data_IF_605730926317
#
_entry.id   IF_605730926317
#
_cell.length_a   1.000
_cell.length_b   1.000
_cell.length_c   1.000
_cell.angle_alpha   90.00
_cell.angle_beta   90.00
_cell.angle_gamma   90.00
#
_symmetry.space_group_name_H-M   'P 1'
#
loop_
_entity.id
_entity.type
_entity.pdbx_description
1 polymer ?
#
# COMPACT_ATOMS: atom_id res chain seq x y z
N UNK A 1 6.41 16.41 10.52
CA UNK A 1 6.01 15.31 9.48
C UNK A 1 5.70 14.13 10.63
N UNK A 2 4.67 13.93 10.67
CA UNK A 2 3.81 12.60 11.28
C UNK A 2 3.45 11.19 11.03
N UNK A 3 4.12 10.22 11.24
CA UNK A 3 4.37 8.64 10.40
C UNK A 3 2.53 8.51 10.43
N UNK A 4 2.08 8.60 9.15
CA UNK A 4 0.38 7.71 9.67
C UNK A 4 0.68 6.76 9.10
N UNK A 5 0.00 5.82 9.98
CA UNK A 5 -0.18 3.90 10.16
C UNK A 5 -1.66 3.66 9.29
N UNK A 6 -1.86 3.11 8.41
CA UNK A 6 -3.02 3.08 8.08
C UNK A 6 -3.59 1.28 7.90
N UNK A 7 -4.37 0.59 8.65
CA UNK A 7 -4.40 -0.49 8.47
C UNK A 7 -5.48 -0.96 8.17
N UNK A 8 -5.03 -2.39 7.21
CA UNK A 8 -6.07 -2.97 6.42
C UNK A 8 -5.89 -4.63 6.36
N UNK A 9 -6.67 -5.67 6.37
CA UNK A 9 -6.53 -7.16 6.56
C UNK A 9 -7.08 -7.39 5.34
N UNK A 10 -5.85 -8.85 4.84
CA UNK A 10 -5.76 -9.27 3.49
C UNK A 10 -7.06 -10.99 3.34
N UNK A 11 -7.62 -11.30 2.79
CA UNK A 11 -8.00 -12.84 2.78
C UNK A 11 -7.32 -13.91 2.31
N UNK A 12 -7.08 -14.88 2.65
CA UNK A 12 -6.24 -16.13 2.33
C UNK A 12 -7.15 -16.40 0.83
N UNK A 13 -5.82 -16.63 -0.11
CA UNK A 13 -5.92 -18.02 -1.25
C UNK A 13 -5.59 -17.49 -2.38
N UNK A 14 -5.12 -15.71 -2.36
CA UNK A 14 -5.27 -14.89 -3.61
C UNK A 14 -3.59 -15.29 -3.80
N UNK A 15 -2.78 -14.65 -4.80
CA UNK A 15 -1.20 -14.46 -4.24
C UNK A 15 -0.83 -12.59 -5.16
N UNK A 16 -2.02 -12.16 -4.69
CA UNK A 16 -2.22 -10.58 -4.75
C UNK A 16 -3.07 -9.77 -3.92
N UNK A 17 -2.98 -8.60 -3.33
CA UNK A 17 -4.25 -8.32 -2.98
C UNK A 17 -3.99 -6.44 -2.83
N UNK A 18 -5.10 -5.96 -2.46
CA UNK A 18 -5.02 -4.49 -3.06
C UNK A 18 -6.05 -4.11 -1.64
N UNK A 19 -5.60 -2.69 -1.41
CA UNK A 19 -6.19 -1.79 -0.30
C UNK A 19 -6.37 -0.30 -0.77
N UNK A 20 -7.54 0.35 -0.92
CA UNK A 20 -7.90 1.65 -0.97
C UNK A 20 -7.46 2.98 0.28
N UNK A 21 -6.51 3.67 0.11
CA UNK A 21 -6.57 4.63 1.09
C UNK A 21 -6.99 6.30 0.49
N UNK A 22 -7.06 7.17 2.01
CA UNK A 22 -6.59 8.37 1.13
C UNK A 22 -5.54 9.27 2.04
N UNK A 23 -4.40 9.74 1.23
CA UNK A 23 -3.31 10.45 2.61
C UNK A 23 -2.57 11.19 0.97
N UNK A 24 -1.72 11.69 1.57
CA UNK A 24 -0.23 12.53 1.09
C UNK A 24 0.99 12.56 1.97
N UNK A 25 1.66 12.79 1.44
CA UNK A 25 2.97 12.79 2.17
C UNK A 25 3.73 11.32 2.25
N UNK A 26 4.43 10.87 3.31
CA UNK A 26 5.18 9.93 3.95
C UNK A 26 3.89 9.36 4.68
N UNK A 27 4.34 7.87 4.40
CA UNK A 27 2.95 7.09 4.84
C UNK A 27 4.02 5.89 5.16
N UNK A 28 3.31 4.82 6.53
CA UNK A 28 3.92 3.09 6.54
C UNK A 28 2.66 2.86 6.48
N UNK A 29 2.11 2.13 5.52
CA UNK A 29 0.88 1.14 5.59
C UNK A 29 1.25 -0.12 6.06
N UNK A 30 0.33 -0.48 6.82
CA UNK A 30 0.68 -1.87 7.95
C UNK A 30 -0.40 -2.87 7.60
N UNK A 31 -0.53 -4.00 6.74
CA UNK A 31 -1.63 -4.85 6.27
C UNK A 31 -1.13 -6.44 7.39
N UNK A 32 -2.19 -6.59 7.62
CA UNK A 32 -2.67 -7.37 8.43
C UNK A 32 -2.79 -8.73 7.61
N UNK A 33 -1.84 -10.00 7.21
CA UNK A 33 -2.27 -11.11 6.79
C UNK A 33 -1.33 -12.58 7.25
N UNK A 34 -1.80 -13.71 7.71
CA UNK A 34 -1.66 -14.44 8.77
C UNK A 34 -0.63 -15.60 7.72
N UNK A 35 -1.02 -15.45 7.10
CA UNK A 35 0.40 -16.32 6.11
C UNK A 35 1.46 -15.71 5.55
N UNK A 36 1.57 -15.00 6.16
CA UNK A 36 3.17 -13.79 5.44
C UNK A 36 3.64 -14.01 6.39
N UNK A 37 5.25 -14.68 5.81
CA UNK A 37 6.16 -14.62 6.80
C UNK A 37 7.48 -13.81 6.54
N UNK A 38 8.62 -13.34 7.26
CA UNK A 38 9.66 -12.32 7.42
C UNK A 38 10.08 -13.13 5.65
N UNK A 39 10.28 -14.28 5.14
CA UNK A 39 10.96 -15.45 4.57
C UNK A 39 10.00 -15.12 2.67
N UNK A 40 8.52 -14.21 3.10
CA UNK A 40 7.78 -14.21 2.00
C UNK A 40 8.57 -13.15 1.23
N UNK A 41 8.20 -13.33 -0.18
CA UNK A 41 9.24 -12.28 -1.24
C UNK A 41 7.82 -11.41 -1.61
N UNK A 42 7.92 -10.47 -1.42
CA UNK A 42 6.84 -9.59 -1.91
C UNK A 42 7.22 -8.06 -2.53
N UNK A 43 6.34 -7.91 -3.27
CA UNK A 43 6.12 -6.22 -4.17
C UNK A 43 5.04 -6.06 -4.30
N UNK A 44 5.47 -4.31 -4.33
CA UNK A 44 3.93 -3.53 -3.91
C UNK A 44 3.86 -2.57 -5.24
N UNK A 45 2.76 -1.98 -5.44
CA UNK A 45 2.49 -0.74 -6.60
C UNK A 45 1.59 0.42 -6.07
N UNK A 46 1.75 1.43 -5.87
CA UNK A 46 1.30 2.54 -5.63
C UNK A 46 0.31 2.99 -7.25
N UNK A 47 -1.08 3.19 -6.92
CA UNK A 47 -1.47 4.32 -8.53
C UNK A 47 -2.94 5.13 -7.60
N UNK A 48 -2.58 6.14 -8.10
CA UNK A 48 -3.95 7.21 -7.55
C UNK A 48 -5.35 6.80 -8.38
N UNK A 49 -6.48 6.54 -7.91
CA UNK A 49 -7.70 6.34 -8.30
C UNK A 49 -8.85 7.17 -8.64
N UNK A 50 -9.72 7.22 -9.45
CA UNK A 50 -10.72 7.89 -9.36
C UNK A 50 -11.97 7.49 -8.52
N UNK A 51 -13.07 8.54 -8.53
CA UNK A 51 -14.41 8.12 -7.58
C UNK A 51 -14.85 7.28 -8.24
N UNK A 52 -14.87 6.26 -9.12
CA UNK A 52 -15.08 4.80 -9.37
C UNK A 52 -14.06 3.91 -9.12
N UNK A 53 -12.93 4.13 -8.19
CA UNK A 53 -11.82 3.49 -7.88
C UNK A 53 -11.00 2.84 -9.12
N UNK A 54 -11.33 3.64 -9.78
CA UNK A 54 -10.09 2.94 -11.28
C UNK A 54 -9.05 3.55 -11.14
N UNK A 55 -7.84 2.90 -11.49
CA UNK A 55 -6.68 3.20 -11.54
C UNK A 55 -6.34 4.65 -12.90
N UNK A 56 -5.93 5.54 -12.16
CA UNK A 56 -5.46 6.86 -13.28
C UNK A 56 -4.01 7.68 -13.14
N UNK A 57 -3.34 7.58 -14.11
CA UNK A 57 -2.15 8.92 -13.66
C UNK A 57 -2.18 9.79 -13.71
N UNK A 58 -2.46 10.39 -12.67
CA UNK A 58 -2.73 11.74 -11.79
C UNK A 58 -1.31 12.38 -12.35
N UNK A 59 -1.34 13.50 -11.83
CA UNK A 59 -0.31 14.82 -11.82
C UNK A 59 0.97 14.59 -10.38
N UNK A 60 0.44 13.76 -9.48
CA UNK A 60 1.16 13.62 -8.16
C UNK A 60 2.12 12.60 -8.58
N UNK A 61 3.64 12.68 -8.01
CA UNK A 61 4.47 11.46 -7.78
C UNK A 61 3.90 10.47 -6.95
N UNK A 62 4.24 9.72 -7.04
CA UNK A 62 3.64 7.98 -6.39
C UNK A 62 5.27 7.48 -6.20
N UNK A 63 5.69 7.31 -4.89
CA UNK A 63 6.61 6.05 -4.58
C UNK A 63 6.19 5.12 -4.04
N UNK A 64 6.76 4.10 -3.77
CA UNK A 64 7.01 3.17 -3.12
C UNK A 64 8.35 2.59 -2.56
N UNK A 65 8.63 3.08 -1.27
CA UNK A 65 10.31 3.31 -0.83
C UNK A 65 10.71 1.80 -0.73
N UNK A 66 9.47 1.25 0.89
CA UNK A 66 10.31 -0.03 1.40
C UNK A 66 8.95 -0.77 1.20
N UNK A 67 9.46 -2.36 1.26
CA UNK A 67 8.39 -3.16 1.41
C UNK A 67 9.30 -4.23 2.81
N UNK A 68 8.26 -4.66 3.66
CA UNK A 68 8.43 -5.12 4.60
C UNK A 68 7.90 -6.38 5.05
N UNK A 69 7.99 -7.64 4.97
CA UNK A 69 7.40 -8.59 5.34
C UNK A 69 7.71 -9.02 6.89
N UNK A 70 6.78 -9.74 7.33
CA UNK A 70 6.86 -9.89 8.80
C UNK A 70 5.83 -11.12 9.06
N UNK A 71 5.94 -10.98 10.38
CA UNK A 71 4.96 -12.72 10.58
C UNK A 71 3.77 -11.78 11.18
N UNK A 72 3.11 -12.64 9.74
CA UNK A 72 1.93 -12.10 10.66
C UNK A 72 1.34 -10.78 9.51
N UNK A 73 1.93 -10.27 8.36
CA UNK A 73 1.44 -9.01 7.70
C UNK A 73 2.88 -8.32 7.30
N UNK A 74 2.22 -7.26 6.39
CA UNK A 74 3.37 -6.16 5.31
C UNK A 74 3.27 -5.02 6.09
N UNK A 75 4.61 -4.59 6.00
CA UNK A 75 4.66 -2.40 6.01
C UNK A 75 5.23 -2.34 4.83
N UNK A 76 4.45 -1.43 4.52
CA UNK A 76 4.98 -0.77 3.13
C UNK A 76 4.90 1.09 3.47
N UNK A 77 6.32 1.47 2.89
CA UNK A 77 6.51 2.86 3.14
C UNK A 77 6.17 3.37 1.68
N UNK A 78 5.27 4.34 1.33
CA UNK A 78 4.80 5.23 0.51
C UNK A 78 4.87 6.19 0.38
N UNK A 79 5.18 7.17 -0.33
CA UNK A 79 5.39 9.00 -0.72
C UNK A 79 4.31 9.30 -1.57
N UNK A 80 3.49 10.13 -1.40
CA UNK A 80 2.43 10.54 -2.29
C UNK A 80 2.89 12.17 -2.72
N UNK A 81 3.61 12.79 -3.50
CA UNK A 81 4.09 13.88 -3.43
C UNK A 81 2.44 14.90 -4.09
N UNK A 82 2.00 15.15 -3.16
CA UNK A 82 0.63 16.18 -3.34
C UNK A 82 0.72 17.33 -2.09
N UNK A 83 0.18 17.93 -2.48
CA UNK A 83 -0.20 19.12 -1.25
C UNK A 83 -1.58 18.35 -0.57
N UNK A 84 -2.25 17.94 -0.95
CA UNK A 84 -3.49 17.28 -0.44
C UNK A 84 -3.38 16.06 -1.06
N UNK A 85 -4.54 15.18 -0.09
CA UNK A 85 -4.80 13.74 0.18
C UNK A 85 -5.08 13.57 -1.26
N UNK A 86 -5.05 12.41 -1.60
CA UNK A 86 -5.76 11.70 -2.98
C UNK A 86 -5.86 10.57 -2.63
N UNK A 87 -7.12 9.66 -3.22
CA UNK A 87 -7.58 8.41 -2.86
C UNK A 87 -6.89 7.73 -3.65
N UNK A 88 -5.91 6.52 -3.21
CA UNK A 88 -5.26 5.58 -3.46
C UNK A 88 -4.97 4.05 -3.68
N UNK A 89 -4.48 3.63 -4.53
CA UNK A 89 -4.77 1.88 -4.06
C UNK A 89 -3.36 1.41 -3.55
N UNK A 90 -2.79 0.98 -3.02
CA UNK A 90 -1.56 0.03 -2.57
C UNK A 90 -2.04 -1.53 -2.92
N UNK A 91 -1.45 -2.07 -3.73
CA UNK A 91 -1.64 -3.58 -4.15
C UNK A 91 -0.60 -4.28 -3.87
N UNK A 92 0.04 -5.18 -2.98
CA UNK A 92 0.90 -6.24 -2.69
C UNK A 92 0.43 -8.18 -3.08
N UNK A 93 1.92 -8.10 -3.94
CA UNK A 93 1.98 -9.60 -4.78
C UNK A 93 3.44 -10.49 -4.04
N UNK A 94 2.49 -11.14 -4.12
CA UNK A 94 3.36 -12.08 -2.54
C UNK A 94 3.02 -13.60 -3.34
N UNK A 95 4.75 -14.21 -3.21
CA UNK A 95 5.14 -15.89 -3.37
C UNK A 95 5.77 -16.57 -1.81
#
# INVERSE_FOLDING_TARGET
>A
MTLQIVKTDIQPGERASWGYFTGCGDMILDVGASWITPDSQVSASIVEVDDDNVPKMGAARMTVRNVQPYQGGIQTWVSIEWDSPLRVRVSHFYD
#
